data_IF_931876687928
#
_entry.id   IF_931876687928
#
_cell.length_a   1.000
_cell.length_b   1.000
_cell.length_c   1.000
_cell.angle_alpha   90.00
_cell.angle_beta   90.00
_cell.angle_gamma   90.00
#
_symmetry.space_group_name_H-M   'P 1'
#
loop_
_entity.id
_entity.type
_entity.pdbx_description
1 polymer ?
#
# COMPACT_ATOMS: atom_id res chain seq x y z
N UNK A 1 20.50 21.98 14.22
CA UNK A 1 20.63 21.14 13.32
C UNK A 1 18.95 22.22 12.48
N UNK A 2 19.87 22.88 11.75
CA UNK A 2 18.31 23.58 11.09
C UNK A 2 18.22 22.86 9.63
N UNK A 3 16.61 22.29 9.88
CA UNK A 3 16.11 21.35 8.69
C UNK A 3 15.51 22.81 8.06
N UNK A 4 16.37 23.62 6.77
CA UNK A 4 15.40 24.86 5.51
C UNK A 4 14.63 23.39 5.14
N UNK A 5 13.12 24.24 5.25
CA UNK A 5 11.65 24.25 4.34
C UNK A 5 12.17 24.83 2.52
N UNK A 6 11.97 24.58 2.25
CA UNK A 6 11.69 25.26 0.69
C UNK A 6 12.24 24.24 -0.65
N UNK A 7 11.63 24.21 -2.03
CA UNK A 7 11.54 23.75 -3.03
C UNK A 7 12.54 22.67 -3.78
N UNK A 8 11.76 21.78 -4.54
CA UNK A 8 11.59 20.75 -5.78
C UNK A 8 12.31 19.28 -5.52
N UNK A 9 11.79 18.55 -5.02
CA UNK A 9 11.89 17.01 -4.73
C UNK A 9 11.22 16.72 -6.32
N UNK A 10 11.93 16.59 -7.04
CA UNK A 10 11.60 15.54 -8.23
C UNK A 10 11.73 14.20 -7.79
N UNK A 11 10.78 13.54 -7.25
CA UNK A 11 10.33 12.01 -7.42
C UNK A 11 10.83 11.77 -8.55
N UNK A 12 11.23 10.48 -8.90
CA UNK A 12 11.62 9.97 -10.29
C UNK A 12 10.54 8.92 -10.07
N UNK A 13 10.15 7.94 -11.01
CA UNK A 13 9.44 7.15 -11.60
C UNK A 13 9.36 6.37 -11.17
N UNK A 14 11.08 5.78 -10.64
CA UNK A 14 10.89 4.64 -9.67
C UNK A 14 10.85 4.90 -8.21
N UNK A 15 11.01 5.37 -7.77
CA UNK A 15 10.31 6.24 -6.14
C UNK A 15 8.92 6.16 -6.30
N UNK A 16 7.83 6.80 -7.21
CA UNK A 16 6.67 6.97 -7.18
C UNK A 16 6.29 5.55 -7.18
N UNK A 17 6.43 4.62 -7.74
CA UNK A 17 6.38 3.21 -8.31
C UNK A 17 6.69 2.05 -6.87
N UNK A 18 7.33 2.52 -6.35
CA UNK A 18 7.88 1.80 -4.87
C UNK A 18 7.08 2.47 -4.19
N UNK A 19 6.75 3.69 -3.48
CA UNK A 19 5.57 3.57 -2.44
C UNK A 19 4.66 3.49 -2.48
N UNK A 20 3.90 3.74 -3.87
CA UNK A 20 2.57 3.39 -4.94
C UNK A 20 2.20 1.82 -4.01
N UNK A 21 3.45 0.79 -4.49
CA UNK A 21 3.54 -0.67 -4.56
C UNK A 21 3.55 -0.80 -2.61
N UNK A 22 4.62 -0.06 -2.01
CA UNK A 22 4.53 -0.45 -0.52
C UNK A 22 3.18 0.03 -0.07
N UNK A 23 2.04 0.63 -0.19
CA UNK A 23 1.52 1.38 0.12
C UNK A 23 0.25 0.66 -0.40
N UNK A 24 -0.10 -0.26 -1.66
CA UNK A 24 -0.64 -0.69 -2.49
C UNK A 24 -2.01 0.38 -2.87
N UNK A 25 -1.54 1.57 -3.06
CA UNK A 25 -2.10 2.96 -3.69
C UNK A 25 -2.99 3.22 -2.76
N UNK A 26 -2.75 3.19 -1.34
CA UNK A 26 -3.30 4.05 -0.25
C UNK A 26 -2.33 4.93 -0.03
N UNK A 27 -2.48 5.63 -0.87
CA UNK A 27 -1.56 7.07 -0.26
C UNK A 27 -2.07 8.16 1.11
N UNK A 28 -1.68 7.57 2.26
CA UNK A 28 -2.01 8.88 3.43
C UNK A 28 -1.71 10.16 3.09
N UNK A 29 -2.49 10.88 3.58
CA UNK A 29 -1.90 12.45 3.87
C UNK A 29 -0.31 12.72 4.45
N UNK A 30 0.45 12.54 3.55
CA UNK A 30 1.41 12.89 4.48
C UNK A 30 2.54 14.06 2.98
N UNK A 31 3.35 14.42 3.57
CA UNK A 31 4.38 15.56 2.62
C UNK A 31 5.08 14.65 1.22
N UNK A 32 4.81 13.46 1.38
CA UNK A 32 5.61 12.25 0.52
C UNK A 32 4.51 12.10 -0.60
N UNK A 33 3.48 12.16 -0.20
CA UNK A 33 1.97 11.56 -0.83
C UNK A 33 1.62 12.58 -1.85
N UNK A 34 1.66 14.14 -1.08
CA UNK A 34 1.45 15.16 -2.10
C UNK A 34 2.62 15.48 -3.15
N UNK A 35 3.73 14.99 -2.81
CA UNK A 35 4.56 14.50 -3.85
C UNK A 35 4.74 13.65 -5.06
N UNK A 36 3.60 12.78 -4.44
CA UNK A 36 3.76 11.22 -5.23
C UNK A 36 2.88 12.05 -6.33
N UNK A 37 1.41 12.39 -5.68
CA UNK A 37 0.12 12.97 -6.29
C UNK A 37 0.40 14.22 -7.78
N UNK A 38 1.36 14.82 -7.18
CA UNK A 38 2.01 15.88 -8.23
C UNK A 38 2.60 14.97 -9.09
N UNK A 39 3.93 14.24 -8.91
CA UNK A 39 3.91 13.07 -10.04
C UNK A 39 2.96 12.44 -10.94
N UNK A 40 2.27 11.91 -10.22
CA UNK A 40 0.55 11.21 -10.84
C UNK A 40 -0.03 11.94 -12.20
N UNK A 41 0.04 13.29 -11.52
CA UNK A 41 -0.76 13.91 -12.77
C UNK A 41 0.05 14.40 -13.77
N UNK A 42 1.60 14.32 -13.64
CA UNK A 42 2.24 15.03 -14.93
C UNK A 42 3.27 13.90 -15.55
N UNK A 43 2.84 12.75 -15.02
CA UNK A 43 3.74 11.49 -15.92
C UNK A 43 2.32 10.45 -15.83
N UNK A 44 1.89 9.91 -17.29
CA UNK A 44 0.89 9.22 -17.50
C UNK A 44 1.88 7.97 -17.56
N UNK A 45 2.71 7.57 -17.64
CA UNK A 45 3.25 6.37 -17.28
C UNK A 45 3.05 5.66 -15.75
N UNK A 46 3.19 6.77 -14.88
CA UNK A 46 3.01 6.70 -13.50
C UNK A 46 1.54 6.35 -13.47
N UNK A 47 1.07 7.27 -13.87
CA UNK A 47 -0.53 7.29 -13.43
C UNK A 47 -1.33 6.36 -14.29
N UNK A 48 -0.83 5.75 -15.00
CA UNK A 48 -1.70 4.36 -15.51
C UNK A 48 -1.26 2.86 -14.93
N UNK A 49 0.04 3.50 -14.72
CA UNK A 49 0.55 1.90 -13.43
C UNK A 49 -0.51 1.93 -12.31
N UNK A 50 -0.42 3.49 -11.76
CA UNK A 50 -1.37 3.34 -10.40
C UNK A 50 -2.56 3.18 -10.59
N UNK A 51 -3.40 3.76 -11.39
CA UNK A 51 -5.11 2.86 -11.80
C UNK A 51 -4.75 1.83 -12.12
N UNK A 52 -3.90 1.29 -12.60
CA UNK A 52 -4.14 -0.72 -12.80
C UNK A 52 -3.94 -1.35 -11.51
N UNK A 53 -3.00 -0.56 -11.02
CA UNK A 53 -2.78 -0.97 -8.83
C UNK A 53 -4.28 -0.80 -8.51
N UNK A 54 -4.36 0.18 -8.43
CA UNK A 54 -5.79 0.49 -7.98
C UNK A 54 -6.96 -0.51 -8.24
N UNK A 55 -7.45 -0.77 -9.23
CA UNK A 55 -8.11 -1.81 -9.71
C UNK A 55 -8.03 -3.04 -9.26
N UNK A 56 -6.54 -3.37 -9.62
CA UNK A 56 -6.06 -5.01 -9.24
C UNK A 56 -6.67 -4.80 -8.06
N UNK A 57 -6.16 -4.15 -6.86
CA UNK A 57 -6.25 -4.39 -5.15
C UNK A 57 -7.75 -4.82 -5.01
N UNK A 58 -8.54 -3.40 -6.05
CA UNK A 58 -10.32 -3.58 -5.51
C UNK A 58 -10.69 -4.96 -5.56
N UNK A 59 -10.32 -5.67 -7.14
CA UNK A 59 -10.52 -6.96 -7.47
C UNK A 59 -10.31 -8.14 -6.62
N UNK A 60 -9.38 -7.68 -5.57
CA UNK A 60 -8.75 -8.65 -4.63
C UNK A 60 -9.72 -8.45 -3.64
N UNK A 61 -9.87 -6.94 -3.48
CA UNK A 61 -10.98 -7.30 -2.20
C UNK A 61 -12.42 -7.43 -2.25
N UNK A 62 -13.16 -7.00 -3.39
CA UNK A 62 -14.26 -7.44 -4.03
C UNK A 62 -14.10 -9.27 -4.29
N UNK A 63 -13.02 -9.73 -4.39
CA UNK A 63 -13.28 -11.07 -4.76
C UNK A 63 -13.91 -12.14 -3.13
N UNK A 64 -14.50 -12.52 -2.81
CA UNK A 64 -15.17 -13.02 -1.81
C UNK A 64 -14.95 -14.62 -2.40
N UNK A 65 -13.45 -14.91 -2.13
CA UNK A 65 -13.60 -16.70 -1.84
C UNK A 65 -13.78 -17.19 -0.27
N UNK A 66 -14.98 -18.11 -0.29
CA UNK A 66 -15.12 -18.69 0.93
C UNK A 66 -13.27 -19.20 1.55
N UNK A 67 -12.79 -19.47 2.24
CA UNK A 67 -12.12 -19.82 2.92
C UNK A 67 -12.33 -21.32 3.68
N UNK A 68 -11.93 -21.85 3.57
CA UNK A 68 -11.98 -23.58 4.02
C UNK A 68 -12.25 -23.68 5.40
N UNK A 69 -13.28 -24.35 5.43
CA UNK A 69 -13.64 -24.15 7.36
C UNK A 69 -12.65 -24.88 8.26
N UNK A 70 -12.56 -24.42 9.33
CA UNK A 70 -11.22 -24.27 10.51
C UNK A 70 -9.66 -23.54 9.45
N UNK A 71 -9.98 -22.97 8.77
CA UNK A 71 -8.51 -21.95 8.09
C UNK A 71 -8.17 -21.35 8.92
N UNK A 72 -8.87 -20.20 9.48
CA UNK A 72 -8.36 -19.38 10.59
C UNK A 72 -7.53 -20.44 11.90
N UNK A 73 -8.35 -21.31 12.39
CA UNK A 73 -8.10 -22.06 13.47
C UNK A 73 -7.00 -23.03 13.06
N UNK A 74 -6.14 -23.37 12.39
CA UNK A 74 -5.48 -24.18 11.73
C UNK A 74 -4.17 -22.83 11.01
N UNK A 75 -4.52 -21.40 10.83
CA UNK A 75 -3.33 -20.56 11.03
C UNK A 75 -2.82 -19.88 12.10
N UNK A 76 -3.69 -19.97 13.00
CA UNK A 76 -3.73 -19.46 14.25
C UNK A 76 -2.46 -20.31 15.07
N UNK A 77 -2.94 -21.52 15.18
CA UNK A 77 -2.17 -22.64 15.46
C UNK A 77 -0.63 -23.10 14.76
N UNK A 78 -0.73 -22.49 13.63
CA UNK A 78 0.54 -23.25 13.05
C UNK A 78 1.55 -21.87 13.13
N UNK A 79 1.09 -20.52 13.82
CA UNK A 79 1.31 -19.54 14.04
C UNK A 79 1.93 -19.13 15.62
N UNK A 80 1.73 -20.39 16.22
CA UNK A 80 1.68 -19.95 17.56
C UNK A 80 0.98 -19.48 18.28
N UNK A 81 -0.20 -18.42 17.39
CA UNK A 81 -0.84 -17.69 18.45
C UNK A 81 -2.29 -17.62 18.98
N UNK A 82 -2.21 -19.20 19.43
CA UNK A 82 -2.90 -19.58 20.73
C UNK A 82 -3.39 -18.79 21.82
N UNK A 83 -4.26 -18.43 22.29
CA UNK A 83 -4.34 -17.65 23.47
C UNK A 83 -3.90 -18.92 24.44
N UNK A 84 -2.94 -18.42 25.63
CA UNK A 84 -2.63 -18.79 26.88
C UNK A 84 -3.86 -18.59 27.50
N UNK A 85 -4.84 -19.34 27.84
CA UNK A 85 -5.92 -20.03 28.96
C UNK A 85 -4.88 -19.52 30.01
N UNK A 86 -4.98 -18.27 30.59
CA UNK A 86 -4.25 -17.79 31.88
C UNK A 86 -5.54 -18.54 32.79
N UNK A 87 -4.88 -19.65 33.60
CA UNK A 87 -5.39 -20.71 34.63
C UNK A 87 -5.30 -19.42 36.16
#
# INVERSE_FOLDING_TARGET
>A
MNLNLTSKNNLTCKEVINQVCEHLGELPDSPLCVAIQEHLKECENCSNFYDQLEKTVKLFREYKTDLPDGAHERLIKFLGLQDKEEK
#
